data_IF_076306549670
#
_entry.id   IF_076306549670
#
_cell.length_a   1.000
_cell.length_b   1.000
_cell.length_c   1.000
_cell.angle_alpha   90.00
_cell.angle_beta   90.00
_cell.angle_gamma   90.00
#
_symmetry.space_group_name_H-M   'P 1'
#
loop_
_entity.id
_entity.type
_entity.pdbx_description
1 polymer ?
#
# COMPACT_ATOMS: atom_id res chain seq x y z
N UNK A 1 -32.40 -0.77 37.21
CA UNK A 1 -31.07 -0.68 36.80
C UNK A 1 -31.20 0.07 35.32
N UNK A 2 -31.49 1.13 35.70
CA UNK A 2 -31.63 1.63 34.04
C UNK A 2 -30.17 1.98 33.50
N UNK A 3 -30.21 1.39 32.21
CA UNK A 3 -29.01 1.37 31.46
C UNK A 3 -28.21 2.90 31.12
N UNK A 4 -27.14 3.40 31.09
CA UNK A 4 -26.71 4.39 30.92
C UNK A 4 -27.25 5.08 29.40
N UNK A 5 -28.04 4.33 28.03
CA UNK A 5 -27.69 4.63 27.14
C UNK A 5 -29.26 5.51 26.93
N UNK A 6 -30.37 5.75 28.11
CA UNK A 6 -31.78 6.60 27.81
C UNK A 6 -30.76 8.51 27.99
N UNK A 7 -30.39 8.71 29.06
CA UNK A 7 -30.04 9.54 29.64
C UNK A 7 -28.95 10.71 28.56
N UNK A 8 -28.30 10.14 28.17
CA UNK A 8 -27.20 10.76 27.04
C UNK A 8 -27.56 11.13 25.65
N UNK A 9 -28.91 10.29 25.28
CA UNK A 9 -29.53 10.15 23.75
C UNK A 9 -30.52 11.46 23.88
N UNK A 10 -31.34 11.58 24.83
CA UNK A 10 -32.42 12.35 25.13
C UNK A 10 -31.86 13.31 25.36
N UNK A 11 -31.16 14.25 25.98
CA UNK A 11 -31.08 15.48 26.07
C UNK A 11 -30.27 16.19 24.53
N UNK A 12 -29.95 14.97 23.35
CA UNK A 12 -28.95 15.79 22.47
C UNK A 12 -30.78 15.63 21.38
N UNK A 13 -31.62 15.22 22.09
CA UNK A 13 -32.65 15.22 20.26
C UNK A 13 -33.58 15.96 20.55
N UNK A 14 -33.49 17.04 22.25
CA UNK A 14 -34.78 17.59 22.77
C UNK A 14 -35.31 18.85 21.48
N UNK A 15 -34.11 19.43 20.70
CA UNK A 15 -34.88 20.53 19.57
C UNK A 15 -35.32 19.91 18.46
N UNK A 16 -35.44 18.59 18.01
CA UNK A 16 -35.37 18.02 16.92
C UNK A 16 -36.64 17.93 16.89
N UNK A 17 -37.57 18.22 15.59
CA UNK A 17 -39.09 17.74 15.07
C UNK A 17 -39.37 16.58 14.85
N UNK A 18 -38.15 16.36 14.02
CA UNK A 18 -37.89 14.43 13.34
C UNK A 18 -37.40 13.44 14.52
N UNK A 19 -37.42 13.61 15.95
CA UNK A 19 -36.96 12.72 16.83
C UNK A 19 -37.54 11.52 16.93
N UNK A 20 -39.02 11.44 16.71
CA UNK A 20 -39.97 10.47 16.45
C UNK A 20 -39.43 9.36 15.79
N UNK A 21 -39.10 9.73 14.27
CA UNK A 21 -38.70 9.33 13.24
C UNK A 21 -37.32 8.25 13.46
N UNK A 22 -35.86 9.16 14.00
CA UNK A 22 -35.22 8.69 14.23
C UNK A 22 -35.38 7.33 15.56
N UNK A 23 -36.28 7.80 16.76
CA UNK A 23 -36.65 6.44 17.44
C UNK A 23 -37.32 4.97 16.95
N UNK A 24 -38.15 5.32 16.06
CA UNK A 24 -38.65 4.21 15.36
C UNK A 24 -37.47 3.40 14.64
N UNK A 25 -36.29 4.40 13.85
CA UNK A 25 -35.81 3.49 13.25
C UNK A 25 -34.95 2.40 14.07
N UNK A 26 -34.55 2.97 15.88
CA UNK A 26 -33.77 2.04 16.62
C UNK A 26 -34.67 0.84 16.93
N UNK A 27 -35.93 0.90 16.78
CA UNK A 27 -36.95 -0.18 17.05
C UNK A 27 -36.98 -1.30 15.76
N UNK A 28 -36.68 -1.24 14.62
CA UNK A 28 -36.62 -2.08 13.41
C UNK A 28 -35.42 -2.86 13.38
N UNK A 29 -35.10 -3.72 12.44
CA UNK A 29 -33.91 -4.64 12.28
C UNK A 29 -32.79 -3.48 11.49
N UNK A 30 -32.20 -3.13 12.21
CA UNK A 30 -31.11 -2.04 12.58
C UNK A 30 -29.70 -2.37 11.39
N UNK A 31 -29.31 -3.97 11.94
CA UNK A 31 -28.52 -4.44 11.04
C UNK A 31 -28.74 -4.40 9.57
N UNK A 32 -29.51 -4.89 8.64
CA UNK A 32 -30.13 -4.49 7.55
C UNK A 32 -30.06 -3.09 7.16
N UNK A 33 -30.35 -2.20 7.61
CA UNK A 33 -30.55 -0.76 7.84
C UNK A 33 -29.01 -0.42 7.60
N UNK A 34 -28.09 -1.01 8.47
CA UNK A 34 -27.13 -0.24 8.00
C UNK A 34 -25.77 -0.87 6.86
N UNK A 35 -26.45 -2.36 6.59
CA UNK A 35 -25.84 -2.66 5.50
C UNK A 35 -26.09 -2.27 4.24
N UNK A 36 -27.66 -2.00 4.14
CA UNK A 36 -28.10 -0.99 3.16
C UNK A 36 -27.61 0.26 3.15
N UNK A 37 -27.36 0.75 4.01
CA UNK A 37 -26.73 2.31 4.07
C UNK A 37 -25.64 2.59 3.71
N UNK A 38 -24.91 1.63 4.10
CA UNK A 38 -23.52 1.26 3.66
C UNK A 38 -22.88 0.12 2.17
N UNK A 39 -23.81 -0.38 1.78
CA UNK A 39 -23.52 -0.99 1.15
C UNK A 39 -22.29 -0.89 -0.22
N UNK A 40 -22.37 0.42 -0.56
CA UNK A 40 -21.75 1.43 -1.63
C UNK A 40 -19.99 1.85 -1.22
N UNK A 41 -20.30 1.45 0.27
CA UNK A 41 -19.05 2.21 0.99
C UNK A 41 -18.22 1.09 1.67
N UNK A 42 -18.77 0.50 2.20
CA UNK A 42 -18.29 -1.02 2.77
C UNK A 42 -18.71 -2.77 2.38
N UNK A 43 -17.78 -3.20 0.97
CA UNK A 43 -18.05 -4.43 0.74
C UNK A 43 -17.68 -5.12 1.14
N UNK A 44 -16.93 -5.36 2.43
CA UNK A 44 -17.00 -6.77 3.24
C UNK A 44 -17.80 -6.85 3.90
N UNK A 45 -19.12 -6.28 3.89
CA UNK A 45 -20.17 -6.44 4.91
C UNK A 45 -20.12 -5.67 6.28
N UNK A 46 -20.85 -5.47 6.94
CA UNK A 46 -21.58 -5.11 8.25
C UNK A 46 -20.79 -6.61 9.26
N UNK A 47 -19.97 -7.10 9.04
CA UNK A 47 -20.18 -8.52 9.26
C UNK A 47 -18.87 -8.53 10.28
N UNK A 48 -19.02 -8.72 11.80
CA UNK A 48 -18.04 -8.69 12.94
C UNK A 48 -16.90 -7.93 13.06
N UNK A 49 -17.07 -7.26 14.41
CA UNK A 49 -16.39 -6.55 15.30
C UNK A 49 -16.75 -5.10 15.42
N UNK A 50 -17.01 -4.57 14.70
CA UNK A 50 -17.66 -3.14 14.37
C UNK A 50 -18.90 -2.76 13.53
N UNK A 51 -19.80 -3.59 14.37
CA UNK A 51 -21.26 -3.03 14.14
C UNK A 51 -21.69 -1.86 15.08
N UNK A 52 -21.27 -2.05 15.88
CA UNK A 52 -21.65 -0.93 17.15
C UNK A 52 -20.94 0.44 17.04
N UNK A 53 -19.80 0.56 16.21
CA UNK A 53 -19.21 1.88 15.20
C UNK A 53 -20.47 2.14 14.45
N UNK A 54 -20.78 1.40 12.98
CA UNK A 54 -21.59 1.95 12.01
C UNK A 54 -23.12 2.21 12.60
N UNK A 55 -23.19 1.13 13.53
CA UNK A 55 -24.99 1.67 14.41
C UNK A 55 -24.54 3.09 14.56
N UNK A 56 -23.73 3.74 15.38
CA UNK A 56 -23.32 4.99 16.18
C UNK A 56 -23.69 6.03 14.95
N UNK A 57 -22.22 5.89 14.22
CA UNK A 57 -22.26 6.52 13.03
C UNK A 57 -23.44 7.00 12.01
N UNK A 58 -24.32 5.67 11.97
CA UNK A 58 -25.66 5.48 10.96
C UNK A 58 -26.82 6.38 11.94
N UNK A 59 -26.68 6.46 13.47
CA UNK A 59 -27.44 7.44 13.91
C UNK A 59 -27.36 8.82 14.09
N UNK A 60 -25.78 8.99 13.85
CA UNK A 60 -25.24 10.83 14.04
C UNK A 60 -25.72 10.68 12.54
N UNK A 61 -25.13 10.15 11.20
CA UNK A 61 -25.73 10.69 9.80
C UNK A 61 -26.61 11.21 9.60
N UNK A 62 -27.87 10.27 10.15
CA UNK A 62 -29.82 10.50 9.85
C UNK A 62 -30.02 11.46 10.61
N UNK A 63 -28.94 12.24 11.80
CA UNK A 63 -30.00 13.02 12.70
C UNK A 63 -29.40 14.23 12.33
N UNK A 64 -28.23 14.74 11.48
CA UNK A 64 -27.40 15.34 10.47
C UNK A 64 -28.58 15.55 9.33
N UNK A 65 -28.64 14.51 8.81
CA UNK A 65 -29.85 14.75 7.58
C UNK A 65 -31.19 15.38 8.16
N UNK A 66 -31.89 14.55 8.59
CA UNK A 66 -32.99 15.12 9.49
C UNK A 66 -32.96 17.00 10.04
N UNK A 67 -31.67 16.91 10.53
CA UNK A 67 -31.75 18.27 11.43
C UNK A 67 -31.65 19.52 9.79
N UNK A 68 -30.83 19.10 8.90
CA UNK A 68 -30.81 19.73 7.67
C UNK A 68 -31.85 20.31 6.42
N UNK A 69 -33.10 19.23 6.77
CA UNK A 69 -34.07 19.04 6.37
C UNK A 69 -35.22 19.85 7.01
N UNK A 70 -34.91 20.01 8.25
CA UNK A 70 -35.38 20.26 8.87
C UNK A 70 -35.27 22.03 8.76
N UNK A 71 -34.50 22.41 9.56
CA UNK A 71 -33.36 23.69 9.18
C UNK A 71 -33.96 24.37 7.75
N UNK A 72 -34.12 23.51 7.27
CA UNK A 72 -34.29 23.85 5.18
C UNK A 72 -35.54 24.57 4.88
N UNK A 73 -36.59 23.67 5.98
CA UNK A 73 -37.94 24.11 6.03
C UNK A 73 -38.33 24.89 6.71
N UNK A 74 -37.42 25.30 8.14
CA UNK A 74 -37.85 26.48 9.20
C UNK A 74 -37.66 27.87 8.19
N UNK A 75 -35.97 27.68 7.76
CA UNK A 75 -35.71 28.76 7.46
C UNK A 75 -35.93 29.54 6.12
N UNK A 76 -36.27 28.95 5.43
CA UNK A 76 -36.01 29.36 3.96
C UNK A 76 -37.57 28.90 3.33
N UNK A 77 -38.13 27.85 3.87
CA UNK A 77 -39.59 27.70 3.64
C UNK A 77 -40.68 28.68 4.59
N UNK A 78 -40.14 29.03 6.00
CA UNK A 78 -40.86 29.75 7.03
C UNK A 78 -41.57 29.18 7.23
N UNK A 79 -41.51 27.72 7.19
CA UNK A 79 -42.41 26.90 8.55
C UNK A 79 -41.84 26.88 10.24
N UNK A 80 -43.64 26.59 10.44
CA UNK A 80 -43.23 26.28 12.35
C UNK A 80 -43.24 25.09 12.55
N UNK A 81 -42.26 24.68 13.66
CA UNK A 81 -42.17 23.40 14.17
C UNK A 81 -42.93 22.26 13.89
N UNK A 82 -44.67 22.82 14.37
CA UNK A 82 -45.75 21.87 14.39
C UNK A 82 -46.20 22.09 13.12
N UNK A 83 -46.19 22.76 12.13
CA UNK A 83 -46.45 22.53 10.74
C UNK A 83 -45.12 21.37 9.93
N UNK A 84 -44.38 21.89 10.42
CA UNK A 84 -42.92 20.82 9.92
C UNK A 84 -43.34 19.16 10.36
N UNK A 85 -43.72 19.12 12.27
CA UNK A 85 -44.14 18.18 12.39
C UNK A 85 -45.17 17.21 11.64
N UNK A 86 -46.45 18.13 11.61
CA UNK A 86 -47.61 17.65 10.99
C UNK A 86 -47.92 17.05 9.98
N UNK A 87 -46.89 17.83 8.45
CA UNK A 87 -46.67 17.90 7.45
C UNK A 87 -45.81 16.50 7.00
N UNK A 88 -44.65 16.69 7.61
CA UNK A 88 -43.50 16.09 6.80
C UNK A 88 -42.91 15.14 7.80
N UNK A 89 -43.24 14.65 8.94
CA UNK A 89 -42.98 13.83 9.96
C UNK A 89 -42.98 12.51 9.64
N UNK A 90 -44.22 12.08 9.09
CA UNK A 90 -44.59 10.51 8.22
C UNK A 90 -43.87 10.23 7.21
N UNK A 91 -43.72 11.59 6.03
CA UNK A 91 -43.38 11.51 4.59
C UNK A 91 -41.67 11.21 4.20
N UNK A 92 -41.30 11.91 5.95
CA UNK A 92 -39.25 11.95 5.97
C UNK A 92 -39.26 10.21 6.67
N UNK A 93 -40.15 10.21 7.57
CA UNK A 93 -40.14 8.77 8.45
C UNK A 93 -39.78 7.21 6.54
N UNK A 94 -40.67 7.34 5.78
CA UNK A 94 -40.90 6.91 4.83
C UNK A 94 -39.40 7.31 4.31
N UNK A 95 -39.37 7.98 3.44
CA UNK A 95 -38.85 8.46 2.66
C UNK A 95 -37.06 7.93 2.82
N UNK A 96 -36.60 8.25 3.98
CA UNK A 96 -35.17 7.61 4.62
C UNK A 96 -35.38 5.88 5.17
N UNK A 97 -36.24 5.71 5.04
CA UNK A 97 -36.72 3.99 4.95
C UNK A 97 -36.62 3.70 3.78
N UNK A 98 -36.70 4.49 2.46
CA UNK A 98 -36.92 4.43 0.72
C UNK A 98 -35.41 3.31 0.31
N UNK A 99 -35.61 1.93 -0.22
CA UNK A 99 -34.41 1.32 -0.63
C UNK A 99 -33.22 1.72 -1.13
N UNK A 100 -33.68 3.05 -2.40
CA UNK A 100 -32.74 3.91 -2.94
C UNK A 100 -31.86 4.68 -2.03
N UNK A 101 -32.99 5.66 -0.81
CA UNK A 101 -32.51 6.48 -0.95
C UNK A 101 -31.12 5.55 0.42
N UNK A 102 -31.05 4.94 1.37
CA UNK A 102 -30.45 4.66 2.27
C UNK A 102 -29.02 4.55 1.66
N UNK A 103 -28.93 3.65 0.15
CA UNK A 103 -27.27 4.06 0.07
C UNK A 103 -26.93 4.97 -0.67
N UNK A 104 -27.65 5.61 -1.46
CA UNK A 104 -27.70 7.04 -1.87
C UNK A 104 -27.21 8.53 -0.46
N UNK A 105 -27.87 8.40 0.63
CA UNK A 105 -27.30 8.91 1.87
C UNK A 105 -26.09 8.41 2.36
N UNK A 106 -25.63 7.17 2.07
CA UNK A 106 -24.62 6.55 2.81
C UNK A 106 -23.56 6.64 1.94
N UNK A 107 -23.56 7.04 0.56
CA UNK A 107 -22.36 7.54 -0.83
C UNK A 107 -21.55 8.52 0.03
N UNK A 108 -22.26 9.57 0.49
CA UNK A 108 -21.30 10.66 1.35
C UNK A 108 -19.93 9.64 2.07
N UNK A 109 -20.17 8.84 2.45
CA UNK A 109 -19.18 8.45 3.33
C UNK A 109 -17.71 8.08 2.37
N UNK A 110 -18.38 7.40 0.91
CA UNK A 110 -17.20 7.10 0.53
C UNK A 110 -16.31 8.07 -0.16
N UNK A 111 -14.95 7.49 -0.12
CA UNK A 111 -13.23 8.35 -0.14
C UNK A 111 -13.92 9.58 -1.09
N UNK A 112 -13.72 9.24 -2.37
CA UNK A 112 -14.17 10.10 -3.21
C UNK A 112 -15.47 10.60 -3.83
N UNK A 113 -15.89 10.50 -3.04
CA UNK A 113 -17.73 11.52 -3.07
C UNK A 113 -17.60 12.55 -2.74
N UNK A 114 -17.80 13.70 -4.04
CA UNK A 114 -17.57 14.94 -4.06
C UNK A 114 -18.78 15.53 -3.67
N UNK A 115 -19.98 14.74 -4.47
CA UNK A 115 -21.41 15.41 -4.34
C UNK A 115 -22.72 14.72 -4.10
N UNK A 116 -23.51 14.83 -3.77
CA UNK A 116 -24.44 13.64 -3.80
C UNK A 116 -25.93 13.77 -4.72
N UNK A 117 -26.13 12.85 -5.59
CA UNK A 117 -27.21 13.39 -6.43
C UNK A 117 -28.35 13.80 -5.71
N UNK A 118 -28.57 15.16 -5.93
CA UNK A 118 -29.89 15.68 -5.50
C UNK A 118 -31.14 15.73 -6.20
N UNK A 119 -30.82 15.59 -7.54
CA UNK A 119 -31.34 15.53 -8.17
C UNK A 119 -32.53 13.95 -8.35
N UNK A 120 -31.91 13.10 -8.16
CA UNK A 120 -32.50 11.70 -7.42
C UNK A 120 -33.12 11.31 -6.35
N UNK A 121 -32.61 12.37 -4.63
CA UNK A 121 -33.52 12.41 -3.93
C UNK A 121 -34.60 13.65 -4.10
N UNK A 122 -34.21 14.59 -4.91
CA UNK A 122 -36.11 15.43 -5.02
C UNK A 122 -36.94 14.22 -6.01
N UNK A 123 -36.67 13.50 -7.02
CA UNK A 123 -37.16 12.30 -7.66
C UNK A 123 -37.55 11.48 -6.63
N UNK A 124 -37.20 10.55 -6.03
CA UNK A 124 -37.61 9.76 -4.67
C UNK A 124 -38.44 10.63 -4.57
N UNK A 125 -38.33 11.11 -3.57
CA UNK A 125 -39.63 12.44 -3.19
C UNK A 125 -40.50 12.55 -3.60
N UNK A 126 -40.75 12.78 -4.74
CA UNK A 126 -42.05 13.38 -5.69
C UNK A 126 -42.81 11.73 -5.94
N UNK A 127 -42.24 11.01 -5.86
CA UNK A 127 -42.75 9.32 -6.39
C UNK A 127 -44.04 9.32 -5.50
N UNK A 128 -43.26 9.38 -4.55
CA UNK A 128 -44.36 8.71 -3.17
C UNK A 128 -44.56 10.37 -2.17
N UNK A 129 -44.70 10.95 -2.31
CA UNK A 129 -44.87 12.37 -1.96
C UNK A 129 -45.29 13.63 -2.49
N UNK A 130 -45.93 14.63 -1.59
CA UNK A 130 -46.23 16.13 -2.76
C UNK A 130 -45.19 16.88 -2.71
N UNK A 131 -45.19 17.82 -3.74
CA UNK A 131 -44.03 18.24 -3.92
C UNK A 131 -43.63 19.25 -2.97
N UNK A 132 -42.41 19.28 -2.25
CA UNK A 132 -41.81 20.31 -1.56
C UNK A 132 -42.09 21.74 -1.59
N UNK A 133 -42.30 22.45 -0.77
CA UNK A 133 -42.84 23.68 -0.33
C UNK A 133 -41.61 24.79 -1.06
N UNK A 134 -42.36 25.94 -1.68
CA UNK A 134 -41.66 27.22 -2.43
C UNK A 134 -40.71 27.16 -1.48
N UNK A 135 -39.16 27.29 -2.19
CA UNK A 135 -37.81 27.57 -1.43
C UNK A 135 -36.98 26.44 -0.44
N UNK A 136 -37.44 25.12 -0.43
CA UNK A 136 -37.10 23.92 -0.26
C UNK A 136 -36.23 23.35 -1.59
N UNK A 137 -34.64 23.57 -1.51
CA UNK A 137 -33.27 23.14 -2.03
C UNK A 137 -33.15 21.72 -1.91
N UNK A 138 -32.99 20.55 -2.39
CA UNK A 138 -32.43 19.50 -2.34
C UNK A 138 -30.76 19.71 -2.80
N UNK A 139 -30.42 20.37 -3.20
CA UNK A 139 -28.94 20.97 -3.65
C UNK A 139 -28.29 21.06 -2.33
N UNK A 140 -28.99 21.92 -2.08
CA UNK A 140 -28.68 22.45 -0.64
C UNK A 140 -28.31 21.62 0.38
N UNK A 141 -29.40 20.81 0.95
CA UNK A 141 -29.66 19.78 1.78
C UNK A 141 -28.58 18.80 1.12
N UNK A 142 -28.54 18.02 0.31
CA UNK A 142 -27.10 17.22 -0.23
C UNK A 142 -25.63 18.15 -0.14
N UNK A 143 -25.64 19.17 -0.45
CA UNK A 143 -24.03 19.80 0.37
C UNK A 143 -23.56 20.05 1.51
N UNK A 144 -24.83 20.11 2.41
CA UNK A 144 -25.02 20.76 3.86
C UNK A 144 -24.88 19.42 4.65
N UNK A 145 -25.57 17.97 4.05
CA UNK A 145 -25.20 16.84 4.75
C UNK A 145 -24.04 16.10 4.23
N UNK A 146 -23.42 16.09 3.02
CA UNK A 146 -21.86 16.15 2.88
C UNK A 146 -21.01 16.39 3.57
N UNK A 147 -20.94 17.95 3.74
CA UNK A 147 -20.33 18.56 4.63
C UNK A 147 -20.47 17.87 6.35
N UNK A 148 -21.35 17.29 6.60
CA UNK A 148 -21.59 17.03 8.23
C UNK A 148 -20.97 15.52 8.23
N UNK A 149 -21.21 14.97 7.00
CA UNK A 149 -20.28 13.61 6.70
C UNK A 149 -19.21 13.46 6.70
N UNK A 150 -18.51 14.39 6.33
CA UNK A 150 -17.05 14.22 6.32
C UNK A 150 -16.61 14.94 7.51
N UNK A 151 -17.49 15.82 8.49
CA UNK A 151 -16.95 15.81 9.88
C UNK A 151 -16.78 14.87 10.53
N UNK A 152 -18.24 14.30 10.59
CA UNK A 152 -18.27 12.88 11.43
C UNK A 152 -17.04 11.81 11.13
N UNK A 153 -16.83 11.92 9.81
CA UNK A 153 -15.51 11.29 9.41
C UNK A 153 -14.61 11.34 10.44
N UNK A 154 -14.06 12.83 9.64
CA UNK A 154 -12.84 13.49 10.83
C UNK A 154 -12.86 13.14 12.45
N UNK A 155 -13.97 13.53 12.79
CA UNK A 155 -14.07 12.93 14.51
C UNK A 155 -13.96 11.61 14.85
N UNK A 156 -14.16 10.57 14.24
CA UNK A 156 -14.24 9.08 14.49
C UNK A 156 -12.87 8.77 13.88
N UNK A 157 -11.86 8.42 14.91
CA UNK A 157 -10.52 7.73 14.32
C UNK A 157 -11.16 5.96 13.86
N UNK A 158 -11.88 5.69 14.69
CA UNK A 158 -12.29 4.16 14.42
C UNK A 158 -13.23 4.38 13.27
N UNK A 159 -13.78 5.20 12.68
CA UNK A 159 -14.59 5.07 11.30
C UNK A 159 -13.71 5.19 10.23
N UNK A 160 -12.40 5.78 10.46
CA UNK A 160 -11.65 5.87 9.65
C UNK A 160 -10.38 5.19 9.18
N UNK A 161 -10.67 4.26 10.59
CA UNK A 161 -9.77 3.12 10.15
C UNK A 161 -10.39 2.25 9.37
N UNK A 162 -11.54 1.66 9.60
CA UNK A 162 -12.87 1.07 8.78
C UNK A 162 -12.48 1.30 7.62
N UNK A 163 -13.17 2.60 7.03
CA UNK A 163 -12.66 3.02 5.58
C UNK A 163 -11.25 3.00 4.83
N UNK A 164 -10.40 2.98 5.83
CA UNK A 164 -8.75 2.59 5.25
C UNK A 164 -8.92 1.01 4.55
N UNK A 165 -9.47 0.20 5.75
CA UNK A 165 -9.43 -0.93 5.63
C UNK A 165 -9.94 -1.01 4.37
N UNK A 166 -10.97 -1.34 4.01
CA UNK A 166 -12.17 -1.36 2.96
C UNK A 166 -11.24 -0.58 1.43
N UNK A 167 -10.45 0.19 1.78
CA UNK A 167 -9.87 1.00 0.56
C UNK A 167 -8.61 0.09 0.64
N UNK A 168 -8.09 -0.81 1.39
CA UNK A 168 -7.02 -1.16 1.32
C UNK A 168 -7.06 -2.72 0.42
N UNK A 169 -8.65 -3.40 0.89
CA UNK A 169 -8.82 -4.49 0.37
C UNK A 169 -9.73 -4.05 -1.04
N UNK A 170 -10.19 -3.04 -1.27
CA UNK A 170 -10.81 -2.97 -2.81
C UNK A 170 -9.72 -2.86 -3.29
N UNK A 171 -8.58 -2.18 -3.34
CA UNK A 171 -7.05 -2.08 -3.74
C UNK A 171 -6.75 -3.39 -4.08
N UNK A 172 -6.63 -4.39 -3.18
CA UNK A 172 -5.78 -5.87 -2.92
C UNK A 172 -6.97 -6.10 -3.99
N UNK A 173 -8.23 -6.56 -4.26
CA UNK A 173 -9.20 -7.22 -5.02
C UNK A 173 -8.86 -6.52 -6.52
N UNK A 174 -9.27 -5.47 -6.68
CA UNK A 174 -8.74 -5.16 -8.12
C UNK A 174 -7.29 -5.10 -8.55
N UNK A 175 -6.30 -5.28 -7.54
CA UNK A 175 -4.70 -5.84 -7.84
C UNK A 175 -5.21 -8.00 -8.20
N UNK A 176 -5.98 -8.35 -7.41
CA UNK A 176 -6.10 -9.87 -7.65
C UNK A 176 -6.77 -9.87 -9.32
N UNK A 177 -7.59 -9.21 -9.66
CA UNK A 177 -8.65 -9.51 -11.35
C UNK A 177 -7.51 -9.02 -12.28
N UNK A 178 -6.54 -8.24 -12.15
CA UNK A 178 -5.95 -7.61 -12.68
C UNK A 178 -4.46 -8.24 -13.08
N UNK A 179 -3.92 -9.09 -12.57
CA UNK A 179 -2.94 -9.59 -12.03
C UNK A 179 -3.10 -11.27 -12.17
N UNK A 180 -2.74 -12.02 -13.11
CA UNK A 180 -3.32 -13.28 -13.06
C UNK A 180 -2.66 -13.81 -11.47
N UNK A 181 -2.66 -15.02 -10.73
CA UNK A 181 -2.49 -15.54 -9.72
C UNK A 181 -1.01 -14.73 -8.84
N UNK A 182 -1.67 -13.85 -7.99
CA UNK A 182 -1.28 -13.71 -6.89
C UNK A 182 -0.12 -14.09 -6.47
N UNK A 183 1.46 -14.21 -6.28
CA UNK A 183 2.01 -14.98 -5.86
C UNK A 183 2.25 -14.59 -3.98
N UNK A 184 2.34 -16.33 -3.49
CA UNK A 184 2.48 -16.35 -1.69
C UNK A 184 3.90 -15.61 -1.64
N UNK A 185 3.56 -14.83 -0.46
CA UNK A 185 5.17 -15.23 0.40
C UNK A 185 5.91 -16.25 0.77
N UNK A 186 6.38 -17.53 -0.11
CA UNK A 186 6.72 -18.59 0.18
C UNK A 186 8.26 -18.74 0.04
N UNK A 187 8.87 -18.16 1.21
CA UNK A 187 10.04 -18.18 1.70
C UNK A 187 10.91 -19.14 1.59
N UNK A 188 10.20 -21.10 1.58
CA UNK A 188 10.89 -21.90 0.94
C UNK A 188 10.57 -21.85 -0.40
N UNK A 189 10.05 -21.79 -0.77
CA UNK A 189 10.24 -22.08 -2.75
C UNK A 189 10.85 -20.76 -2.62
N UNK A 190 11.14 -19.11 -2.64
CA UNK A 190 12.37 -18.78 -2.61
C UNK A 190 13.73 -19.18 -2.24
N UNK A 191 13.93 -20.08 -0.98
CA UNK A 191 15.23 -21.06 -0.70
C UNK A 191 15.60 -21.87 -1.99
N UNK A 192 14.07 -22.54 -2.32
CA UNK A 192 14.37 -23.59 -3.58
C UNK A 192 14.76 -23.65 -4.36
N UNK A 193 14.28 -21.92 -4.98
CA UNK A 193 14.74 -21.37 -6.24
C UNK A 193 16.10 -20.68 -6.42
N UNK A 194 16.68 -19.96 -5.02
CA UNK A 194 17.80 -19.59 -5.50
C UNK A 194 18.96 -20.88 -5.74
N UNK A 195 18.53 -21.79 -5.23
CA UNK A 195 19.15 -23.36 -5.03
C UNK A 195 19.66 -23.52 -6.47
N UNK A 196 18.36 -23.73 -7.57
CA UNK A 196 18.17 -24.49 -8.55
C UNK A 196 18.89 -23.45 -9.35
N UNK A 197 18.46 -22.10 -9.37
CA UNK A 197 19.23 -21.17 -10.14
C UNK A 197 20.70 -20.84 -9.73
N UNK A 198 21.11 -20.98 -8.96
CA UNK A 198 22.72 -20.44 -8.48
C UNK A 198 23.44 -21.71 -7.76
N UNK A 199 22.85 -22.83 -7.30
CA UNK A 199 23.51 -23.59 -6.78
C UNK A 199 25.17 -24.37 -7.78
N UNK A 200 24.75 -24.37 -8.84
CA UNK A 200 25.35 -25.15 -10.05
C UNK A 200 26.42 -24.06 -10.63
N UNK A 201 27.81 -24.77 -10.63
CA UNK A 201 28.65 -23.71 -11.08
C UNK A 201 28.54 -23.70 -12.66
N UNK A 202 28.41 -22.77 -13.28
CA UNK A 202 28.23 -22.70 -14.77
C UNK A 202 29.72 -22.75 -15.11
N UNK A 203 30.07 -23.87 -15.85
CA UNK A 203 31.07 -24.13 -16.63
C UNK A 203 31.16 -24.30 -18.29
N UNK A 204 30.10 -23.70 -18.76
CA UNK A 204 29.84 -23.99 -20.17
C UNK A 204 30.98 -23.63 -20.81
N UNK A 205 31.58 -22.07 -20.56
CA UNK A 205 32.36 -21.97 -20.90
C UNK A 205 33.87 -22.46 -21.44
N UNK A 206 33.92 -23.66 -20.37
CA UNK A 206 35.36 -24.38 -20.59
C UNK A 206 35.31 -25.90 -20.67
N UNK A 207 34.25 -26.24 -21.13
CA UNK A 207 34.25 -27.28 -21.57
C UNK A 207 32.94 -27.93 -22.16
N UNK A 208 32.62 -28.19 -23.57
CA UNK A 208 31.25 -28.82 -23.82
C UNK A 208 30.35 -30.11 -23.61
N UNK A 209 31.88 -31.01 -22.66
CA UNK A 209 31.84 -32.43 -21.99
C UNK A 209 30.75 -32.39 -20.66
N UNK A 210 30.82 -31.15 -19.87
CA UNK A 210 30.67 -31.51 -18.70
C UNK A 210 29.22 -31.38 -17.96
N UNK A 211 28.32 -32.45 -19.38
CA UNK A 211 27.14 -33.05 -18.14
C UNK A 211 27.59 -33.21 -16.80
N UNK A 212 28.40 -34.20 -16.92
CA UNK A 212 28.52 -35.00 -15.09
C UNK A 212 29.21 -34.30 -14.28
N UNK A 213 29.73 -32.97 -14.16
CA UNK A 213 30.01 -32.21 -13.37
C UNK A 213 29.32 -30.88 -13.09
N UNK A 214 27.82 -30.44 -13.95
CA UNK A 214 27.00 -29.96 -13.48
C UNK A 214 26.26 -30.08 -12.13
N UNK A 215 26.12 -31.70 -12.16
CA UNK A 215 25.45 -31.61 -10.65
C UNK A 215 26.48 -31.98 -9.44
N UNK A 216 27.41 -32.40 -9.49
CA UNK A 216 28.60 -32.58 -8.32
C UNK A 216 29.56 -31.03 -7.83
N UNK A 217 29.49 -29.94 -8.59
CA UNK A 217 30.07 -28.98 -8.18
C UNK A 217 29.06 -27.62 -8.02
N UNK A 218 29.35 -27.63 -6.71
CA UNK A 218 28.42 -27.13 -6.31
C UNK A 218 29.12 -25.58 -5.45
N UNK A 219 28.57 -24.05 -5.75
CA UNK A 219 29.40 -23.02 -5.78
C UNK A 219 29.91 -23.07 -4.37
N UNK A 220 28.98 -22.91 -3.08
CA UNK A 220 29.84 -23.47 -1.86
C UNK A 220 30.63 -24.25 -1.71
N UNK A 221 31.08 -25.33 -1.98
CA UNK A 221 32.33 -26.24 -1.97
C UNK A 221 33.56 -25.83 -2.73
N UNK A 222 33.46 -24.86 -3.50
CA UNK A 222 34.42 -24.26 -4.37
C UNK A 222 34.89 -23.21 -4.20
N UNK A 223 33.75 -22.57 -3.35
CA UNK A 223 34.24 -20.46 -2.97
C UNK A 223 35.18 -20.54 -2.10
N UNK A 224 36.46 -19.83 -2.49
CA UNK A 224 37.54 -19.15 -1.72
C UNK A 224 37.21 -17.24 -1.84
N UNK A 225 37.13 -17.04 -0.60
CA UNK A 225 36.86 -15.67 -0.76
C UNK A 225 37.86 -14.81 -1.42
N UNK A 226 37.49 -14.00 -2.10
CA UNK A 226 38.34 -12.89 -2.29
C UNK A 226 38.92 -11.81 -1.55
N UNK A 227 39.85 -11.22 -1.88
CA UNK A 227 40.70 -9.80 -1.30
C UNK A 227 40.17 -8.98 -1.62
N UNK A 228 40.03 -8.35 -0.90
CA UNK A 228 39.49 -6.66 -1.32
C UNK A 228 40.13 -5.87 -0.65
N UNK A 229 40.42 -4.31 -0.84
CA UNK A 229 40.32 -2.76 -0.41
C UNK A 229 40.12 -2.02 -0.55
N UNK A 230 40.39 -1.14 0.58
CA UNK A 230 38.50 -0.26 0.36
C UNK A 230 38.89 1.07 -0.58
N UNK A 231 38.07 1.81 -0.91
CA UNK A 231 38.63 2.42 -2.03
C UNK A 231 37.52 3.99 -1.88
N UNK A 232 38.18 4.60 -1.31
CA UNK A 232 37.90 5.88 -0.21
C UNK A 232 37.40 7.23 -1.22
N UNK A 233 38.54 7.17 -1.48
CA UNK A 233 38.56 8.61 -2.41
C UNK A 233 39.00 8.62 -4.15
N UNK A 234 39.22 7.14 -4.59
CA UNK A 234 39.65 7.27 -5.84
C UNK A 234 38.88 6.00 -6.32
N UNK A 235 38.27 6.63 -7.90
CA UNK A 235 37.59 5.28 -8.50
C UNK A 235 38.19 5.14 -9.80
N UNK A 236 38.91 4.36 -9.68
CA UNK A 236 40.15 3.50 -10.55
C UNK A 236 39.02 3.23 -11.63
N UNK A 237 38.06 2.93 -11.85
CA UNK A 237 37.53 2.26 -13.24
C UNK A 237 37.01 3.23 -13.82
N UNK A 238 36.17 4.55 -13.13
CA UNK A 238 35.62 5.39 -13.60
C UNK A 238 36.23 6.04 -15.24
N UNK A 239 37.66 6.40 -14.64
CA UNK A 239 38.84 7.02 -15.40
C UNK A 239 39.13 6.01 -16.74
N UNK A 240 38.87 4.59 -16.08
CA UNK A 240 39.38 3.64 -17.15
C UNK A 240 38.37 3.13 -18.08
N UNK A 241 36.96 3.93 -18.04
CA UNK A 241 35.36 3.85 -18.48
C UNK A 241 36.13 3.94 -20.04
N UNK A 242 35.63 3.71 -21.39
CA UNK A 242 35.64 4.42 -22.39
C UNK A 242 35.66 5.77 -22.69
N UNK A 243 36.30 6.29 -23.53
CA UNK A 243 36.66 7.47 -24.32
C UNK A 243 34.85 8.22 -24.31
N UNK A 244 34.27 7.62 -25.17
CA UNK A 244 32.95 7.63 -25.59
C UNK A 244 32.10 8.19 -24.31
N UNK A 245 31.89 7.12 -23.25
CA UNK A 245 31.21 6.84 -22.14
C UNK A 245 31.58 7.84 -21.32
N UNK A 246 32.46 7.99 -21.48
CA UNK A 246 33.08 9.61 -20.47
C UNK A 246 32.82 10.53 -20.96
N UNK A 247 32.87 11.15 -22.45
CA UNK A 247 32.02 11.71 -22.61
C UNK A 247 30.81 12.11 -22.64
N UNK A 248 29.93 10.88 -22.67
CA UNK A 248 28.29 11.07 -22.50
C UNK A 248 28.36 11.39 -21.29
N UNK A 249 28.97 11.30 -20.44
CA UNK A 249 28.90 10.85 -18.65
C UNK A 249 29.17 12.19 -18.08
N UNK A 250 30.67 12.98 -19.37
CA UNK A 250 30.64 14.97 -19.13
C UNK A 250 30.04 15.79 -19.11
N UNK A 251 28.85 15.29 -20.31
CA UNK A 251 27.85 15.54 -21.20
C UNK A 251 26.38 16.13 -20.49
N UNK A 252 26.18 14.75 -19.73
CA UNK A 252 25.52 14.91 -18.55
C UNK A 252 25.17 15.54 -17.21
N UNK A 253 26.48 16.10 -17.28
CA UNK A 253 27.10 16.63 -15.88
C UNK A 253 27.47 15.58 -14.72
N UNK A 254 27.63 14.07 -14.95
CA UNK A 254 27.22 13.05 -14.09
C UNK A 254 29.44 12.85 -13.37
N UNK A 255 30.17 13.64 -14.06
CA UNK A 255 31.64 13.63 -13.55
C UNK A 255 32.28 14.96 -13.91
N UNK A 256 33.23 14.47 -13.12
CA UNK A 256 33.84 15.69 -12.56
C UNK A 256 35.41 15.94 -13.54
N UNK A 257 35.62 17.07 -13.71
CA UNK A 257 37.10 17.55 -14.60
C UNK A 257 38.20 16.57 -14.77
N UNK A 258 38.76 16.05 -15.99
CA UNK A 258 40.16 15.76 -15.98
C UNK A 258 40.79 15.80 -14.93
N UNK A 259 41.13 14.58 -14.62
CA UNK A 259 42.01 14.51 -13.35
C UNK A 259 43.21 14.92 -13.86
N UNK A 260 44.69 15.68 -13.58
CA UNK A 260 46.16 15.30 -14.08
C UNK A 260 46.75 13.55 -14.03
N UNK A 261 47.67 13.11 -14.88
CA UNK A 261 47.98 12.22 -15.09
C UNK A 261 48.87 11.92 -13.47
N UNK A 262 49.77 12.67 -13.21
CA UNK A 262 50.40 12.99 -11.71
C UNK A 262 49.16 12.67 -10.31
N UNK A 263 48.03 13.23 -10.73
CA UNK A 263 47.07 12.92 -9.50
C UNK A 263 46.61 11.29 -9.72
N UNK A 264 46.40 10.96 -11.03
CA UNK A 264 45.76 9.48 -10.96
C UNK A 264 47.27 8.82 -10.57
N UNK A 265 48.55 8.80 -10.93
CA UNK A 265 49.58 8.23 -10.07
C UNK A 265 49.17 8.15 -9.07
N UNK A 266 49.48 9.39 -8.20
CA UNK A 266 49.41 9.44 -6.79
C UNK A 266 48.57 8.65 -6.28
N UNK A 267 46.85 8.62 -6.91
CA UNK A 267 45.90 7.83 -6.54
C UNK A 267 46.07 6.44 -6.31
N UNK A 268 45.95 5.95 -8.01
CA UNK A 268 46.68 4.29 -7.67
C UNK A 268 47.95 4.13 -6.44
N UNK A 269 48.50 4.56 -6.10
CA UNK A 269 49.70 4.41 -5.21
C UNK A 269 48.74 4.23 -3.82
N UNK A 270 48.08 5.56 -3.32
CA UNK A 270 47.38 5.28 -2.47
C UNK A 270 46.30 4.20 -2.02
N UNK A 271 45.74 3.67 -3.25
CA UNK A 271 44.74 2.30 -3.64
C UNK A 271 45.62 0.89 -3.24
N UNK A 272 47.23 1.09 -3.76
CA UNK A 272 47.91 0.10 -3.40
C UNK A 272 48.51 0.01 -2.01
N UNK A 273 48.55 1.22 -1.30
CA UNK A 273 48.85 0.66 0.09
C UNK A 273 47.79 0.38 1.26
N UNK A 274 46.42 1.01 0.73
CA UNK A 274 45.00 0.09 1.16
C UNK A 274 45.72 -1.26 1.99
N UNK A 275 45.10 -1.17 3.38
CA UNK A 275 45.37 -2.60 4.02
C UNK A 275 44.62 -3.68 2.50
N UNK A 276 44.58 -5.23 2.55
CA UNK A 276 44.33 -6.11 1.92
C UNK A 276 43.14 -6.85 3.07
N UNK A 277 41.64 -6.69 2.89
CA UNK A 277 40.82 -7.98 3.93
C UNK A 277 40.04 -8.27 3.20
N UNK A 278 39.92 -9.63 3.80
CA UNK A 278 38.47 -10.59 3.26
C UNK A 278 37.31 -9.91 3.02
N UNK A 279 36.88 -9.99 1.84
CA UNK A 279 35.45 -9.73 1.65
C UNK A 279 34.20 -10.21 2.55
N UNK A 280 34.54 -11.50 2.89
CA UNK A 280 33.68 -12.24 4.00
C UNK A 280 33.58 -11.31 5.24
N UNK A 281 34.68 -11.13 5.69
CA UNK A 281 35.08 -10.54 7.25
C UNK A 281 34.25 -8.93 6.87
N UNK A 282 34.16 -8.23 5.99
CA UNK A 282 34.29 -6.93 5.49
C UNK A 282 32.27 -6.77 5.51
N UNK A 283 32.05 -7.80 4.89
CA UNK A 283 30.39 -8.01 4.85
C UNK A 283 29.63 -8.21 6.48
N UNK A 284 30.69 -9.50 6.98
CA UNK A 284 30.14 -9.55 8.56
C UNK A 284 30.24 -8.27 9.43
N UNK A 285 31.32 -7.76 9.16
CA UNK A 285 31.88 -6.11 10.03
C UNK A 285 30.81 -5.12 9.88
N UNK A 286 29.83 -5.37 8.30
CA UNK A 286 29.05 -4.19 7.37
C UNK A 286 27.49 -4.92 8.17
N UNK A 287 27.35 -6.19 8.46
CA UNK A 287 26.18 -6.88 9.39
C UNK A 287 26.46 -6.49 10.72
N UNK A 288 27.62 -5.92 11.31
CA UNK A 288 27.24 -5.71 12.64
C UNK A 288 27.05 -4.05 13.13
N UNK A 289 27.77 -4.19 11.95
CA UNK A 289 27.47 -1.89 12.17
C UNK A 289 26.34 -1.31 11.37
N UNK A 290 25.15 -0.81 12.18
CA UNK A 290 24.21 -0.46 11.44
C UNK A 290 24.37 1.11 10.56
N UNK A 291 25.67 1.25 10.81
CA UNK A 291 26.01 2.74 9.98
C UNK A 291 26.37 2.40 8.14
N UNK A 292 26.72 1.16 7.81
CA UNK A 292 26.99 1.04 6.69
C UNK A 292 25.72 0.78 5.97
N UNK A 293 25.01 0.92 5.06
CA UNK A 293 23.59 0.71 4.41
C UNK A 293 24.14 0.31 3.00
N UNK A 294 25.02 0.77 2.22
CA UNK A 294 25.64 0.64 0.99
C UNK A 294 27.40 0.37 1.04
N UNK A 295 27.34 -1.07 -0.08
CA UNK A 295 28.42 -1.58 -0.01
C UNK A 295 28.58 -1.34 -1.88
N UNK A 296 29.82 -0.95 -2.28
CA UNK A 296 30.14 -0.88 -3.84
C UNK A 296 31.22 -2.39 -4.00
N UNK A 297 31.37 -2.95 -4.75
CA UNK A 297 32.42 -3.52 -4.85
C UNK A 297 32.52 -3.24 -6.27
N UNK A 298 33.91 -3.46 -6.58
CA UNK A 298 34.55 -3.21 -7.65
C UNK A 298 35.44 -4.08 -8.41
N UNK A 299 35.80 -4.18 -9.17
CA UNK A 299 37.03 -5.20 -10.19
C UNK A 299 36.89 -5.74 -11.18
N UNK A 300 37.95 -6.15 -11.79
CA UNK A 300 38.06 -6.23 -13.55
C UNK A 300 36.98 -7.64 -13.82
N UNK A 301 36.81 -7.27 -15.17
CA UNK A 301 35.46 -8.66 -15.40
C UNK A 301 36.49 -9.70 -15.55
N UNK A 302 35.59 -10.86 -14.43
CA UNK A 302 35.82 -12.34 -14.46
C UNK A 302 36.35 -12.56 -12.66
N UNK A 303 36.47 -10.67 -12.33
CA UNK A 303 37.31 -11.32 -10.67
C UNK A 303 36.12 -11.48 -9.78
N UNK A 304 35.11 -12.72 -9.62
CA UNK A 304 34.09 -13.24 -9.21
C UNK A 304 33.17 -12.78 -8.24
N UNK A 305 32.88 -11.66 -9.13
CA UNK A 305 31.81 -10.47 -8.03
C UNK A 305 30.63 -10.77 -8.10
N UNK A 306 29.64 -11.68 -9.37
CA UNK A 306 28.73 -12.00 -9.36
C UNK A 306 28.61 -13.69 -8.47
N UNK A 307 29.82 -14.12 -8.42
CA UNK A 307 29.91 -15.52 -7.77
C UNK A 307 29.58 -15.14 -6.46
N UNK A 308 30.38 -14.00 -5.94
CA UNK A 308 30.20 -13.96 -4.43
C UNK A 308 29.27 -13.27 -4.01
N UNK A 309 28.39 -13.03 -4.48
CA UNK A 309 26.59 -12.51 -4.83
C UNK A 309 26.27 -13.54 -4.76
N UNK A 310 25.86 -14.32 -5.58
CA UNK A 310 25.20 -15.86 -5.08
C UNK A 310 25.76 -16.78 -4.67
N UNK A 311 27.29 -16.66 -3.91
CA UNK A 311 27.41 -17.15 -2.57
C UNK A 311 26.84 -16.95 -1.49
N UNK A 312 26.72 -15.34 -1.17
CA UNK A 312 25.98 -15.01 0.10
C UNK A 312 24.36 -15.21 -0.20
N UNK A 313 23.80 -15.13 -1.07
CA UNK A 313 22.16 -15.69 -1.25
C UNK A 313 22.17 -17.77 -1.15
N UNK A 314 23.30 -18.13 -1.37
CA UNK A 314 22.82 -19.42 -1.12
C UNK A 314 23.29 -19.87 -0.07
N UNK A 315 24.33 -19.35 0.85
CA UNK A 315 24.49 -19.38 1.95
C UNK A 315 23.22 -18.98 3.58
N UNK A 316 22.47 -18.16 2.81
CA UNK A 316 21.29 -18.11 3.14
C UNK A 316 20.14 -19.16 2.91
N UNK A 317 20.15 -19.32 1.78
CA UNK A 317 19.20 -20.32 1.22
C UNK A 317 19.38 -21.67 1.74
N UNK A 318 20.19 -22.00 2.26
CA UNK A 318 20.93 -23.57 2.95
C UNK A 318 20.88 -23.37 4.09
N UNK A 319 20.14 -22.13 5.05
CA UNK A 319 19.88 -22.16 6.32
C UNK A 319 18.46 -22.74 7.09
N UNK A 320 18.27 -23.54 7.91
CA UNK A 320 16.85 -23.54 8.27
C UNK A 320 16.07 -22.74 8.20
N UNK A 321 14.56 -22.75 7.80
CA UNK A 321 13.72 -22.15 7.79
C UNK A 321 13.38 -20.94 9.16
N UNK A 322 13.55 -21.53 10.27
CA UNK A 322 13.54 -21.00 11.46
C UNK A 322 14.42 -19.72 11.55
N UNK A 323 15.78 -20.11 11.48
CA UNK A 323 16.78 -18.52 11.01
C UNK A 323 16.38 -17.77 10.07
N UNK A 324 16.01 -18.69 9.07
CA UNK A 324 15.63 -17.70 7.94
C UNK A 324 14.73 -16.36 7.69
N UNK A 325 14.16 -17.03 9.05
CA UNK A 325 13.03 -15.45 8.99
C UNK A 325 13.51 -14.56 9.98
N UNK A 326 14.39 -14.85 11.08
CA UNK A 326 15.29 -13.91 11.68
C UNK A 326 16.42 -13.11 11.10
N UNK A 327 17.34 -14.02 9.92
CA UNK A 327 17.87 -13.20 9.12
C UNK A 327 17.66 -12.22 8.12
N UNK A 328 18.04 -11.47 7.28
CA UNK A 328 17.51 -10.66 6.34
C UNK A 328 17.41 -11.57 5.21
N UNK A 329 16.59 -11.35 4.61
CA UNK A 329 16.28 -11.73 3.32
C UNK A 329 17.22 -11.44 1.97
N UNK A 330 17.88 -12.07 1.17
CA UNK A 330 18.89 -11.70 0.19
C UNK A 330 17.91 -11.47 -1.37
N UNK A 331 18.08 -9.62 -1.45
CA UNK A 331 17.03 -9.85 -2.69
C UNK A 331 18.20 -9.86 -3.93
N UNK A 332 18.36 -11.00 -4.69
CA UNK A 332 19.44 -10.65 -6.11
C UNK A 332 18.62 -10.43 -7.23
N UNK A 333 19.42 -8.69 -7.51
CA UNK A 333 18.73 -8.12 -8.51
C UNK A 333 19.95 -8.20 -9.95
N UNK A 334 19.62 -9.06 -11.23
CA UNK A 334 20.19 -8.83 -11.75
C UNK A 334 19.51 -7.68 -12.97
N UNK A 335 20.64 -6.53 -13.59
CA UNK A 335 20.13 -5.37 -13.53
C UNK A 335 19.46 -5.26 -15.04
N UNK A 336 20.11 -6.10 -15.70
CA UNK A 336 19.74 -6.86 -17.37
C UNK A 336 18.55 -6.86 -17.42
N UNK A 337 18.15 -7.80 -16.74
CA UNK A 337 16.90 -8.85 -16.49
C UNK A 337 15.96 -7.57 -15.68
N UNK A 338 16.04 -6.99 -14.93
CA UNK A 338 15.38 -5.82 -14.14
C UNK A 338 14.87 -4.66 -15.37
N UNK A 339 15.80 -4.11 -15.73
CA UNK A 339 15.94 -3.20 -17.22
C UNK A 339 14.78 -3.74 -17.72
N UNK A 340 15.41 -4.92 -18.51
CA UNK A 340 14.56 -5.85 -19.99
C UNK A 340 12.70 -5.44 -19.28
N UNK A 341 12.52 -5.92 -18.61
CA UNK A 341 11.01 -6.09 -17.69
C UNK A 341 10.06 -4.29 -17.38
N UNK A 342 11.60 -4.15 -17.41
CA UNK A 342 10.96 -2.24 -16.72
C UNK A 342 10.78 -1.57 -18.26
N UNK A 343 11.48 -1.77 -19.20
CA UNK A 343 11.40 -1.23 -20.36
C UNK A 343 10.04 -2.16 -21.93
N UNK A 344 9.62 -3.18 -20.90
CA UNK A 344 8.33 -3.80 -21.40
C UNK A 344 7.41 -3.37 -20.91
N UNK A 345 7.27 -2.85 -20.19
CA UNK A 345 6.20 -2.44 -19.27
C UNK A 345 5.99 -3.52 -18.27
N UNK A 346 6.29 -4.77 -17.92
CA UNK A 346 5.93 -5.57 -17.21
C UNK A 346 6.30 -5.60 -15.65
N UNK A 347 7.08 -4.69 -15.53
CA UNK A 347 7.12 -3.58 -13.94
C UNK A 347 7.74 -2.26 -14.24
N UNK A 348 7.02 -1.47 -13.14
CA UNK A 348 7.49 -0.31 -12.62
C UNK A 348 8.82 -0.32 -11.40
N UNK A 349 8.46 -0.61 -10.58
CA UNK A 349 9.95 -0.40 -9.75
C UNK A 349 10.25 -2.12 -9.13
N UNK A 350 10.97 -2.03 -8.46
CA UNK A 350 12.02 -3.32 -8.19
C UNK A 350 10.61 -4.48 -6.92
N UNK A 351 9.77 -3.43 -6.27
CA UNK A 351 8.75 -4.48 -5.90
C UNK A 351 7.98 -5.53 -6.85
N UNK A 352 7.71 -4.31 -7.67
CA UNK A 352 6.91 -4.99 -9.22
C UNK A 352 7.34 -5.95 -9.41
N UNK A 353 8.83 -5.80 -9.78
CA UNK A 353 9.66 -6.81 -10.01
C UNK A 353 9.90 -7.85 -9.84
N UNK A 354 9.64 -8.05 -8.28
CA UNK A 354 9.84 -9.25 -7.60
C UNK A 354 8.63 -9.91 -7.64
N UNK A 355 7.03 -8.99 -8.12
CA UNK A 355 5.77 -9.41 -7.61
C UNK A 355 5.35 -10.14 -9.10
N UNK A 356 5.81 -9.95 -10.13
CA UNK A 356 5.07 -10.29 -11.66
C UNK A 356 6.46 -10.13 -12.31
N UNK A 357 7.54 -9.50 -12.32
CA UNK A 357 8.95 -9.87 -13.09
C UNK A 357 8.78 -10.88 -13.49
N UNK A 358 10.50 -11.17 -14.20
CA UNK A 358 10.96 -12.68 -14.78
C UNK A 358 12.01 -12.53 -13.50
N UNK A 359 11.44 -13.15 -12.32
CA UNK A 359 12.19 -13.67 -11.09
C UNK A 359 12.15 -15.12 -11.03
N UNK A 360 13.36 -15.14 -10.30
CA UNK A 360 13.47 -16.82 -10.11
C UNK A 360 12.43 -17.66 -8.94
N UNK A 361 12.02 -16.65 -8.39
CA UNK A 361 10.68 -17.04 -7.38
C UNK A 361 9.84 -15.90 -7.17
N UNK A 362 8.69 -15.39 -7.57
CA UNK A 362 7.67 -14.28 -7.44
C UNK A 362 7.58 -14.61 -5.81
N UNK A 363 7.48 -12.97 -5.13
CA UNK A 363 7.40 -12.44 -3.87
C UNK A 363 6.26 -12.16 -3.95
N UNK A 364 4.97 -11.59 -3.06
CA UNK A 364 4.15 -10.78 -2.66
C UNK A 364 4.87 -9.33 -2.53
N UNK A 365 4.75 -8.51 -3.35
CA UNK A 365 4.96 -7.00 -3.76
C UNK A 365 4.56 -6.01 -2.08
N UNK A 366 3.35 -7.15 -0.97
CA UNK A 366 2.52 -5.99 -0.19
C UNK A 366 4.05 -6.44 1.40
N UNK A 367 3.60 -7.91 1.29
CA UNK A 367 4.71 -8.46 2.22
C UNK A 367 5.80 -8.53 2.21
N UNK A 368 6.94 -8.08 1.07
CA UNK A 368 8.04 -7.45 0.59
C UNK A 368 8.51 -6.23 1.41
N UNK A 369 7.15 -5.46 1.08
CA UNK A 369 7.05 -3.73 1.48
C UNK A 369 7.26 -3.75 2.91
N UNK A 370 6.43 -4.50 3.86
CA UNK A 370 6.52 -4.77 5.60
C UNK A 370 7.31 -4.89 5.85
N UNK A 371 8.33 -6.13 5.09
CA UNK A 371 9.17 -6.69 5.67
C UNK A 371 11.18 -5.87 5.24
N UNK A 372 10.65 -4.91 4.50
CA UNK A 372 11.53 -3.70 3.64
C UNK A 372 11.66 -2.82 5.10
N UNK A 373 10.35 -2.33 5.59
CA UNK A 373 9.87 -0.99 6.70
C UNK A 373 9.96 -1.96 8.06
N UNK A 374 10.17 -2.89 7.96
CA UNK A 374 10.96 -3.13 9.16
C UNK A 374 12.46 -4.12 9.10
N UNK A 375 12.73 -3.29 8.33
CA UNK A 375 14.49 -3.87 8.20
C UNK A 375 14.74 -5.21 8.47
N UNK A 376 14.39 -6.26 7.60
CA UNK A 376 14.00 -7.67 7.89
C UNK A 376 14.67 -8.12 6.33
N UNK A 377 15.60 -7.10 5.30
CA UNK A 377 15.43 -7.26 4.35
C UNK A 377 17.37 -7.40 3.61
N UNK A 378 17.81 -7.78 3.11
CA UNK A 378 19.16 -6.95 2.25
C UNK A 378 19.46 -6.87 1.09
#
# INVERSE_FOLDING_TARGET
MVEPWTTLGVSLLKDLVFKDVLLELGKGALEDYVKDFFKDCIKGGVESAQAGVLKKVLREALKQFLQIVEEELEFECGLFGNQIRDGYEIPIGKFIQHQEVKPLLGQAFAKDCRALDSKKLGRIWREDNSTMPAGFDWERVAQQYLRAVKRIIKQSPELRSILELEIQEAIAQHTQETAGIIPDFNLKAYQEGLQERYANLNLDSLDTSVYDYREKLKVWQVFVAQNVRECQEFLPQVYEIPKEHQRRLRESNQLAAEVAPEALARHRQVYYQQPVSSILDLVNQIWEDDKLRYLVILGEPGSGKSIFLQYLALNWARSPLDNAIELPIPLLIELRTYNRDRNSGECKDLLEFFHKGNVICRLNQHQLQERLQTGKIL
#
